data_IF_448237541223
#
_entry.id   IF_448237541223
#
_cell.length_a   1.000
_cell.length_b   1.000
_cell.length_c   1.000
_cell.angle_alpha   90.00
_cell.angle_beta   90.00
_cell.angle_gamma   90.00
#
_symmetry.space_group_name_H-M   'P 1'
#
loop_
_entity.id
_entity.type
_entity.pdbx_description
1 polymer ?
#
# COMPACT_ATOMS: atom_id res chain seq x y z
N UNK A 1 -21.93 -36.43 -8.22
CA UNK A 1 -21.96 -35.39 -7.77
C UNK A 1 -21.49 -35.55 -6.28
N UNK A 2 -20.22 -35.83 -5.42
CA UNK A 2 -19.54 -35.85 -4.20
C UNK A 2 -17.78 -36.14 -4.34
N UNK A 3 -17.85 -35.15 -4.90
CA UNK A 3 -16.07 -35.14 -4.45
C UNK A 3 -15.17 -33.71 -5.02
N UNK A 4 -16.12 -32.80 -4.02
CA UNK A 4 -15.70 -31.11 -3.97
C UNK A 4 -15.72 -31.13 -2.38
N UNK A 5 -15.59 -31.28 -1.66
CA UNK A 5 -15.13 -30.80 -0.18
C UNK A 5 -13.61 -30.76 0.36
N UNK A 6 -12.77 -31.37 -0.18
CA UNK A 6 -11.04 -31.73 0.45
C UNK A 6 -10.02 -30.97 -0.20
N UNK A 7 -10.20 -29.76 -0.82
CA UNK A 7 -8.94 -28.73 -1.43
C UNK A 7 -8.63 -27.81 -1.01
N UNK A 8 -9.42 -27.18 0.56
CA UNK A 8 -9.75 -25.91 0.92
C UNK A 8 -9.39 -25.65 2.29
N UNK A 9 -9.20 -27.49 3.05
CA UNK A 9 -8.81 -27.27 4.72
C UNK A 9 -7.11 -26.99 4.96
N UNK A 10 -6.00 -26.85 4.32
CA UNK A 10 -4.82 -26.91 4.18
C UNK A 10 -3.90 -26.11 3.50
N UNK A 11 -4.37 -24.81 3.08
CA UNK A 11 -3.69 -23.65 3.13
C UNK A 11 -4.08 -22.04 3.64
N UNK A 12 -3.54 -22.94 5.40
CA UNK A 12 -3.14 -22.18 6.07
C UNK A 12 -1.68 -21.33 6.10
N UNK A 13 -1.89 -20.60 5.32
CA UNK A 13 -1.15 -20.19 5.25
C UNK A 13 -0.04 -19.05 6.24
N UNK A 14 1.33 -19.39 6.63
CA UNK A 14 1.64 -18.74 8.20
C UNK A 14 1.49 -16.96 7.98
N UNK A 15 1.05 -16.13 7.40
CA UNK A 15 1.15 -14.74 7.57
C UNK A 15 1.52 -14.15 8.57
N UNK A 16 2.71 -14.21 8.99
CA UNK A 16 2.85 -13.96 10.54
C UNK A 16 4.44 -13.12 10.16
N UNK A 17 4.56 -12.09 9.71
CA UNK A 17 6.22 -11.06 9.87
C UNK A 17 7.02 -11.39 9.10
N UNK A 18 7.60 -10.01 8.82
CA UNK A 18 8.97 -9.69 8.34
C UNK A 18 8.66 -9.97 6.94
N UNK A 19 9.65 -8.51 6.44
CA UNK A 19 10.07 -8.13 4.75
C UNK A 19 10.99 -9.17 4.41
N UNK A 20 11.94 -10.16 5.23
CA UNK A 20 12.74 -10.80 5.07
C UNK A 20 12.36 -12.47 4.08
N UNK A 21 11.26 -12.55 4.36
CA UNK A 21 9.96 -14.04 4.30
C UNK A 21 9.82 -13.86 2.56
N UNK A 22 9.19 -12.26 2.52
CA UNK A 22 8.99 -11.97 1.19
C UNK A 22 10.45 -11.93 0.18
N UNK A 23 11.46 -11.21 0.66
CA UNK A 23 12.54 -11.55 -0.19
C UNK A 23 13.29 -12.95 0.05
N UNK A 24 13.53 -13.65 0.75
CA UNK A 24 13.68 -15.03 0.73
C UNK A 24 13.26 -15.68 -0.16
N UNK A 25 11.49 -15.29 -0.43
CA UNK A 25 10.57 -16.34 -1.55
C UNK A 25 10.68 -15.79 -3.02
N UNK A 26 11.20 -14.34 -2.70
CA UNK A 26 11.53 -13.95 -4.31
C UNK A 26 13.03 -14.43 -4.68
N UNK A 27 14.09 -14.00 -3.61
CA UNK A 27 15.14 -14.79 -4.42
C UNK A 27 15.00 -15.95 -4.59
N UNK A 28 14.17 -17.28 -3.79
CA UNK A 28 13.83 -18.78 -4.26
C UNK A 28 13.32 -19.01 -5.41
N UNK A 29 12.26 -17.75 -5.51
CA UNK A 29 11.95 -17.68 -7.28
C UNK A 29 12.85 -17.49 -8.10
N UNK A 30 13.42 -16.51 -7.81
CA UNK A 30 14.99 -16.04 -8.98
C UNK A 30 15.79 -17.31 -9.12
N UNK A 31 16.20 -17.80 -8.46
CA UNK A 31 16.74 -19.12 -8.40
C UNK A 31 16.04 -20.50 -8.95
N UNK A 32 15.07 -20.24 -9.14
CA UNK A 32 14.05 -21.35 -9.62
C UNK A 32 13.81 -21.52 -10.96
N UNK A 33 13.45 -20.13 -10.97
CA UNK A 33 13.51 -19.10 -13.03
C UNK A 33 14.80 -19.45 -13.40
N UNK A 34 15.95 -19.43 -13.01
CA UNK A 34 17.61 -19.20 -13.32
C UNK A 34 17.70 -21.18 -13.66
N UNK A 35 17.63 -21.51 -12.76
CA UNK A 35 17.75 -23.17 -13.07
C UNK A 35 16.60 -23.65 -13.87
N UNK A 36 15.63 -23.11 -14.23
CA UNK A 36 14.51 -23.58 -15.19
C UNK A 36 14.78 -22.94 -16.63
N UNK A 37 15.95 -21.90 -16.98
CA UNK A 37 16.64 -21.78 -18.34
C UNK A 37 17.70 -22.63 -19.17
N UNK A 38 18.02 -23.54 -18.36
CA UNK A 38 18.42 -25.21 -18.61
C UNK A 38 18.17 -25.97 -20.01
N UNK A 39 18.75 -25.51 -20.99
CA UNK A 39 18.29 -25.51 -22.26
C UNK A 39 17.33 -27.11 -22.56
N UNK A 40 16.30 -26.61 -23.28
CA UNK A 40 15.53 -27.63 -23.97
C UNK A 40 16.49 -28.88 -25.20
N UNK A 41 16.39 -30.06 -24.88
CA UNK A 41 17.07 -30.41 -26.34
C UNK A 41 16.14 -30.29 -27.15
N UNK A 42 16.82 -30.59 -28.48
CA UNK A 42 16.65 -29.93 -29.54
C UNK A 42 16.02 -31.04 -30.67
N UNK A 43 15.13 -31.96 -30.04
CA UNK A 43 14.36 -32.34 -30.96
C UNK A 43 12.81 -31.76 -31.00
N UNK A 44 12.60 -31.43 -32.00
CA UNK A 44 10.64 -31.08 -31.81
C UNK A 44 9.80 -31.64 -31.61
N UNK A 45 9.69 -32.24 -30.30
CA UNK A 45 8.10 -32.81 -29.62
C UNK A 45 8.07 -32.70 -28.49
N UNK A 46 7.39 -31.36 -28.07
CA UNK A 46 7.09 -31.30 -26.70
C UNK A 46 6.73 -32.45 -26.10
N UNK A 47 7.11 -32.55 -24.63
CA UNK A 47 6.58 -33.95 -23.85
C UNK A 47 5.44 -33.42 -23.15
N UNK A 48 4.72 -34.76 -22.67
CA UNK A 48 3.68 -33.77 -21.73
C UNK A 48 3.87 -33.62 -20.84
N UNK A 49 5.21 -34.29 -20.11
CA UNK A 49 5.90 -33.53 -18.51
C UNK A 49 6.57 -32.12 -18.93
N UNK A 50 6.82 -31.96 -20.55
CA UNK A 50 7.11 -30.28 -20.64
C UNK A 50 5.96 -29.04 -20.35
N UNK A 51 4.94 -29.80 -21.26
CA UNK A 51 3.58 -29.14 -21.13
C UNK A 51 3.47 -29.07 -19.42
N UNK A 52 3.37 -29.81 -18.91
CA UNK A 52 3.09 -29.86 -17.49
C UNK A 52 3.81 -28.59 -16.79
N UNK A 53 5.37 -29.25 -16.81
CA UNK A 53 6.29 -28.02 -16.34
C UNK A 53 6.10 -26.56 -17.17
N UNK A 54 5.18 -25.98 -17.93
CA UNK A 54 5.34 -25.07 -18.62
C UNK A 54 3.73 -24.34 -18.27
N UNK A 55 2.66 -25.33 -18.05
CA UNK A 55 1.55 -24.65 -17.65
C UNK A 55 2.03 -24.51 -15.93
N UNK A 56 2.34 -25.37 -15.13
CA UNK A 56 2.95 -24.98 -13.47
C UNK A 56 3.85 -23.90 -13.14
N UNK A 57 4.87 -23.76 -14.41
CA UNK A 57 6.26 -22.22 -14.36
C UNK A 57 4.62 -21.02 -14.83
N UNK A 58 4.37 -21.16 -15.71
CA UNK A 58 3.04 -20.23 -15.73
C UNK A 58 2.08 -19.57 -14.84
N UNK A 59 1.37 -20.81 -13.89
CA UNK A 59 0.63 -20.96 -12.68
C UNK A 59 1.42 -20.01 -11.65
N UNK A 60 2.88 -20.75 -11.18
CA UNK A 60 3.56 -19.71 -10.28
C UNK A 60 4.29 -18.50 -11.05
N UNK A 61 4.23 -18.19 -11.90
CA UNK A 61 4.74 -16.99 -12.03
C UNK A 61 3.61 -16.29 -11.59
N UNK A 62 2.14 -16.74 -11.79
CA UNK A 62 0.99 -15.43 -12.31
C UNK A 62 0.71 -15.29 -10.65
N UNK A 63 1.30 -16.59 -10.07
CA UNK A 63 0.46 -16.29 -8.54
C UNK A 63 1.76 -15.38 -7.87
N UNK A 64 3.05 -15.55 -8.07
CA UNK A 64 3.81 -14.94 -7.23
C UNK A 64 3.77 -13.33 -7.85
N UNK A 65 3.47 -12.94 -8.80
CA UNK A 65 3.21 -11.86 -9.58
C UNK A 65 2.05 -11.19 -8.65
N UNK A 66 0.65 -11.89 -8.70
CA UNK A 66 -0.08 -11.48 -7.85
C UNK A 66 -0.30 -11.37 -6.55
N UNK A 67 0.87 -12.02 -5.94
CA UNK A 67 1.52 -11.66 -4.32
C UNK A 67 2.15 -10.84 -4.44
N UNK A 68 3.30 -10.14 -5.37
CA UNK A 68 4.10 -9.03 -5.54
C UNK A 68 3.58 -7.76 -5.56
N UNK A 69 2.41 -7.55 -6.36
CA UNK A 69 1.61 -7.16 -6.75
C UNK A 69 0.60 -6.00 -4.97
N UNK A 70 0.19 -7.41 -4.79
CA UNK A 70 -0.83 -6.89 -3.05
C UNK A 70 0.41 -6.57 -2.18
N UNK A 71 1.61 -7.00 -2.19
CA UNK A 71 2.37 -6.16 -1.73
C UNK A 71 3.29 -4.90 -1.86
N UNK A 72 3.23 -4.67 -3.16
CA UNK A 72 4.06 -3.33 -3.47
C UNK A 72 2.67 -2.31 -3.30
N UNK A 73 1.65 -2.99 -3.68
CA UNK A 73 0.46 -1.92 -3.30
C UNK A 73 0.09 -1.45 -1.84
N UNK A 74 0.29 -2.06 -1.34
CA UNK A 74 0.31 -2.08 0.45
C UNK A 74 1.45 -1.28 0.69
N UNK A 75 2.52 -1.43 0.46
CA UNK A 75 4.10 -0.36 1.08
C UNK A 75 3.45 1.38 0.75
N UNK A 76 2.83 0.94 -1.00
CA UNK A 76 2.78 2.09 -1.67
C UNK A 76 1.36 2.75 -0.87
N UNK A 77 0.58 2.43 -0.36
CA UNK A 77 -0.55 3.20 -0.17
C UNK A 77 -0.12 3.40 1.71
N UNK A 78 0.82 3.02 2.55
CA UNK A 78 1.11 2.82 3.83
C UNK A 78 2.57 4.00 3.41
N UNK A 79 3.46 4.38 2.63
CA UNK A 79 3.99 6.07 2.18
C UNK A 79 2.68 6.74 1.84
N UNK A 80 2.39 6.87 1.22
CA UNK A 80 1.26 8.00 1.03
C UNK A 80 0.07 8.74 1.64
N UNK A 81 0.05 7.37 3.11
CA UNK A 81 -0.73 7.21 4.42
C UNK A 81 0.52 8.37 5.15
N UNK A 82 1.86 7.81 5.24
CA UNK A 82 2.41 8.56 6.39
C UNK A 82 2.96 9.77 6.08
N UNK A 83 3.07 10.18 4.54
CA UNK A 83 3.35 11.61 3.97
C UNK A 83 2.20 12.50 3.91
N UNK A 84 0.93 12.02 3.85
CA UNK A 84 -0.18 12.80 4.54
C UNK A 84 -0.19 13.06 6.06
N UNK A 85 -0.16 12.43 6.94
CA UNK A 85 0.40 12.54 8.22
C UNK A 85 1.48 13.41 8.51
N UNK A 86 2.98 13.58 7.99
CA UNK A 86 3.73 14.34 8.46
C UNK A 86 3.15 15.64 8.08
N UNK A 87 2.35 16.08 6.65
CA UNK A 87 1.96 17.17 6.09
C UNK A 87 0.13 17.35 5.74
N UNK A 88 0.13 17.67 6.58
CA UNK A 88 -1.60 17.59 6.73
C UNK A 88 -1.91 18.68 5.35
N UNK A 89 -1.23 19.41 4.92
CA UNK A 89 -1.15 20.35 3.64
C UNK A 89 -1.13 19.84 2.38
N UNK A 90 -0.08 18.90 2.49
CA UNK A 90 0.85 18.14 0.98
C UNK A 90 -0.80 17.82 -0.33
N UNK A 91 -0.45 18.50 -1.29
CA UNK A 91 -1.25 18.36 -2.54
C UNK A 91 -0.79 17.19 -3.12
N UNK A 92 -1.97 16.61 -3.81
CA UNK A 92 -1.67 15.51 -4.48
C UNK A 92 -0.36 15.74 -5.80
N UNK A 93 -0.23 17.03 -6.51
CA UNK A 93 0.49 16.93 -7.17
C UNK A 93 2.12 16.43 -6.82
N UNK A 94 2.23 16.80 -5.31
CA UNK A 94 3.75 16.80 -4.65
C UNK A 94 3.70 15.52 -4.28
N UNK A 95 2.93 14.81 -4.03
CA UNK A 95 2.69 13.08 -3.60
C UNK A 95 3.03 12.89 -5.01
N UNK A 96 2.47 13.30 -6.02
CA UNK A 96 3.01 12.19 -6.96
C UNK A 96 4.12 12.26 -7.71
N UNK A 97 5.17 13.88 -7.18
CA UNK A 97 6.51 13.95 -8.05
C UNK A 97 7.16 12.80 -6.61
N UNK A 98 6.75 13.28 -5.53
CA UNK A 98 7.64 12.31 -4.37
C UNK A 98 8.02 10.60 -4.55
N UNK A 99 6.66 9.72 -4.94
CA UNK A 99 6.23 9.00 -5.28
C UNK A 99 6.49 8.61 -6.74
N UNK A 100 6.14 8.96 -7.78
CA UNK A 100 6.56 8.76 -9.05
C UNK A 100 5.43 8.48 -9.83
N UNK A 101 3.83 8.53 -8.61
CA UNK A 101 3.07 8.10 -8.82
C UNK A 101 2.02 8.64 -9.76
N UNK A 102 1.38 7.66 -11.25
CA UNK A 102 -0.16 9.04 -11.72
C UNK A 102 -0.77 9.52 -10.88
N UNK A 103 -0.96 10.65 -11.32
CA UNK A 103 -2.22 11.77 -10.40
C UNK A 103 -3.26 10.54 -10.36
N UNK A 104 -3.98 9.94 -10.68
CA UNK A 104 -4.73 8.76 -11.03
C UNK A 104 -5.00 8.01 -10.01
N UNK A 105 -3.47 7.33 -9.75
CA UNK A 105 -3.06 6.37 -8.87
C UNK A 105 -3.65 7.29 -7.69
N UNK A 106 -2.80 8.42 -7.18
CA UNK A 106 -2.82 8.64 -5.87
C UNK A 106 -4.33 9.50 -5.10
N UNK A 107 -5.00 10.10 -6.26
CA UNK A 107 -6.03 10.07 -6.24
C UNK A 107 -7.12 9.09 -5.71
N UNK A 108 -6.71 7.85 -6.44
CA UNK A 108 -7.60 6.35 -5.95
C UNK A 108 -7.41 6.26 -4.63
N UNK A 109 -5.51 6.04 -4.21
CA UNK A 109 -5.51 5.84 -2.96
C UNK A 109 -5.96 6.84 -1.83
N UNK A 110 -6.08 8.15 -2.27
CA UNK A 110 -6.33 9.38 -0.85
C UNK A 110 -8.19 8.84 -1.16
N UNK A 111 -8.97 8.83 -1.85
CA UNK A 111 -10.08 8.81 -1.90
C UNK A 111 -10.87 7.62 -1.65
N UNK A 112 -10.16 6.89 -2.29
CA UNK A 112 -11.55 5.07 -2.17
C UNK A 112 -9.95 4.32 -1.04
N UNK A 113 -8.86 4.45 -0.91
CA UNK A 113 -8.26 3.20 0.03
C UNK A 113 -8.02 3.89 1.19
N UNK A 114 -8.07 5.20 1.13
CA UNK A 114 -7.29 6.33 2.91
C UNK A 114 -8.78 6.58 3.55
N UNK A 115 -9.46 6.95 2.10
CA UNK A 115 -11.18 7.43 2.73
C UNK A 115 -10.57 9.11 3.06
N UNK A 116 -9.71 9.98 2.79
CA UNK A 116 -9.33 11.24 3.06
C UNK A 116 -10.25 12.33 2.23
N UNK A 117 -10.93 13.07 2.83
CA UNK A 117 -11.49 14.08 2.44
C UNK A 117 -10.98 15.30 2.56
N UNK A 118 -11.31 16.36 2.05
CA UNK A 118 -11.04 17.81 2.01
C UNK A 118 -11.93 18.35 2.65
N UNK A 119 -11.64 18.71 3.96
CA UNK A 119 -12.07 19.88 4.81
C UNK A 119 -12.15 21.28 5.05
N UNK A 120 -13.21 21.96 4.80
CA UNK A 120 -12.98 23.43 4.84
C UNK A 120 -13.18 23.83 6.30
N UNK A 121 -11.80 24.67 7.11
CA UNK A 121 -11.63 25.06 7.86
C UNK A 121 -12.72 26.23 8.03
N UNK A 122 -13.75 26.74 9.01
CA UNK A 122 -14.25 27.98 9.19
C UNK A 122 -13.05 29.29 9.38
N UNK A 123 -13.28 30.38 8.77
CA UNK A 123 -12.90 31.24 8.78
C UNK A 123 -12.93 32.22 10.09
N UNK A 124 -11.25 31.99 10.87
CA UNK A 124 -10.48 32.44 11.80
C UNK A 124 -9.88 33.64 12.07
N UNK A 125 -10.23 34.54 12.57
CA UNK A 125 -9.60 35.76 12.89
C UNK A 125 -8.13 35.39 13.38
N UNK A 126 -7.21 36.08 12.30
CA UNK A 126 -5.69 35.62 12.67
C UNK A 126 -4.37 36.11 13.59
N UNK A 127 -5.05 37.53 13.81
CA UNK A 127 -4.80 38.47 14.74
C UNK A 127 -5.95 38.82 15.96
N UNK A 128 -5.92 37.71 17.29
CA UNK A 128 -6.93 37.97 18.38
C UNK A 128 -5.80 39.30 18.68
N UNK A 129 -6.36 40.16 20.17
CA UNK A 129 -5.86 40.70 20.92
C UNK A 129 -5.57 39.73 22.65
N UNK A 130 -5.04 39.78 23.31
CA UNK A 130 -5.10 38.82 24.58
C UNK A 130 -6.32 39.53 25.31
N UNK A 131 -7.13 40.41 25.14
CA UNK A 131 -8.42 40.95 25.51
C UNK A 131 -9.70 40.50 24.59
N UNK A 132 -9.19 40.00 23.90
CA UNK A 132 -10.21 39.17 22.69
C UNK A 132 -10.19 38.32 22.56
N UNK A 133 -9.18 37.62 22.95
CA UNK A 133 -9.09 35.96 23.61
C UNK A 133 -9.69 35.94 24.93
N UNK A 134 -9.33 36.62 25.98
CA UNK A 134 -10.12 36.66 27.28
C UNK A 134 -11.76 36.28 27.41
N UNK A 135 -11.92 38.02 26.74
CA UNK A 135 -13.66 37.87 26.30
C UNK A 135 -13.87 36.80 25.64
N UNK A 136 -13.67 36.22 24.71
CA UNK A 136 -13.76 34.81 23.94
C UNK A 136 -14.17 33.85 24.73
N UNK A 137 -12.88 33.26 25.38
CA UNK A 137 -12.74 32.12 26.58
C UNK A 137 -13.58 32.33 27.35
N UNK A 138 -14.52 33.58 27.99
CA UNK A 138 -15.23 33.50 29.16
C UNK A 138 -14.57 33.72 30.58
N UNK A 139 -13.28 34.22 30.84
CA UNK A 139 -12.39 34.69 31.76
C UNK A 139 -12.26 35.61 32.08
N UNK A 140 -13.37 35.86 32.23
CA UNK A 140 -13.57 37.45 33.26
C UNK A 140 -12.63 37.94 34.47
N UNK A 141 -11.27 38.28 34.24
CA UNK A 141 -10.22 38.85 34.91
C UNK A 141 -10.40 40.35 35.28
N UNK A 142 -11.55 40.77 36.08
CA UNK A 142 -11.79 41.95 36.31
C UNK A 142 -10.35 42.26 37.08
N UNK A 143 -9.29 42.92 37.23
CA UNK A 143 -8.75 43.78 37.65
C UNK A 143 -8.58 45.07 37.67
N UNK A 144 -9.54 45.23 38.51
CA UNK A 144 -9.51 47.11 38.65
C UNK A 144 -8.50 47.45 39.13
N UNK A 145 -8.56 48.85 37.94
CA UNK A 145 -6.87 49.68 38.48
C UNK A 145 -7.69 50.62 39.40
N UNK A 146 -7.23 50.69 40.42
CA UNK A 146 -7.23 51.54 41.57
C UNK A 146 -6.56 52.71 41.93
N UNK A 147 -7.09 53.56 41.12
CA UNK A 147 -6.80 55.46 41.95
C UNK A 147 -5.08 54.90 41.87
#
# INVERSE_FOLDING_TARGET
MHFFKDVNQDCKLPFAASSNFFVAALLRNLRIVVLSEAKPSSEGKVTCDEIRRFVWLRTCQNMVISQAHVVINSAMISAVDELIRQNRRITTREIVVELLLRKGTVHHIIHKKLGYGKICAQWVPKHLSENQKTVMMGTVSVSNPGV
#
